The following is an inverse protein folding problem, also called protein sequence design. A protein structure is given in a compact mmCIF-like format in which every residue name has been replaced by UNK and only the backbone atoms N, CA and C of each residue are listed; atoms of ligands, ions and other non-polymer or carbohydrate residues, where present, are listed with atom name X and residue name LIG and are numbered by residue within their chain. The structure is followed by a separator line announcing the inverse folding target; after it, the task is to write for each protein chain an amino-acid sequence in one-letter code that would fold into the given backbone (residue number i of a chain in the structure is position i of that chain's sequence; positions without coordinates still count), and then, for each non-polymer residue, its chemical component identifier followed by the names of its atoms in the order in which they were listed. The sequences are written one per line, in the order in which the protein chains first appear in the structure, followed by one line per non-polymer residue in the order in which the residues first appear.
data_IF_217591401314
#
_entry.id   IF_217591401314
#
_cell.length_a   1.000
_cell.length_b   1.000
_cell.length_c   1.000
_cell.angle_alpha   90.00
_cell.angle_beta   90.00
_cell.angle_gamma   90.00
#
_symmetry.space_group_name_H-M   'P 1'
#
loop_
_entity.id
_entity.type
_entity.pdbx_description
1 polymer ?
#
# COMPACT_ATOMS: atom_id res chain seq x y z
N UNK A 1 7.06 4.47 24.49
CA UNK A 1 7.19 5.04 22.95
C UNK A 1 7.84 4.64 22.02
N UNK A 2 6.78 3.43 21.23
CA UNK A 2 7.40 2.58 20.49
C UNK A 2 7.47 3.32 18.76
N UNK A 3 8.32 3.54 18.89
CA UNK A 3 8.65 4.16 17.19
C UNK A 3 8.50 3.25 15.57
N UNK A 4 7.52 3.08 15.04
CA UNK A 4 7.38 2.58 13.76
C UNK A 4 8.27 1.40 13.32
N UNK A 5 7.96 0.63 13.75
CA UNK A 5 8.42 -1.32 13.05
C UNK A 5 7.41 -1.45 11.95
N UNK A 6 7.51 -0.67 11.02
CA UNK A 6 7.14 -0.91 9.29
C UNK A 6 8.44 -0.28 8.82
N UNK A 7 9.78 -0.68 9.01
CA UNK A 7 11.01 -0.01 8.18
C UNK A 7 11.34 0.82 8.87
N UNK A 8 12.71 0.68 9.74
CA UNK A 8 12.83 1.44 11.01
C UNK A 8 13.54 2.69 10.45
N UNK A 9 13.65 2.85 8.96
CA UNK A 9 14.18 4.00 7.84
C UNK A 9 13.72 5.08 7.54
N UNK A 10 12.11 5.02 7.47
CA UNK A 10 10.98 5.84 7.01
C UNK A 10 10.03 6.19 7.78
N UNK A 11 10.13 7.59 8.50
CA UNK A 11 8.98 8.51 9.08
C UNK A 11 8.10 8.47 8.27
N UNK A 12 7.69 7.84 6.63
CA UNK A 12 6.89 7.53 5.85
C UNK A 12 6.38 6.70 5.48
N UNK A 13 4.67 6.83 5.89
CA UNK A 13 3.13 5.94 5.40
C UNK A 13 3.52 5.85 4.00
N UNK A 14 3.76 4.21 3.53
CA UNK A 14 3.52 3.74 2.23
C UNK A 14 2.66 2.35 2.51
N UNK A 15 1.94 2.62 1.51
CA UNK A 15 0.59 1.84 1.13
C UNK A 15 1.26 0.72 0.32
N UNK A 16 0.88 -0.77 0.62
CA UNK A 16 0.99 -1.61 -0.23
C UNK A 16 -0.38 -2.47 -0.67
N UNK A 17 -0.72 -3.42 -1.60
CA UNK A 17 -2.08 -4.38 -1.81
C UNK A 17 -0.88 -5.47 -2.26
N UNK A 18 -0.85 -7.01 -1.89
CA UNK A 18 -0.03 -7.90 -2.71
C UNK A 18 -1.30 -8.41 -3.96
N UNK A 19 -0.74 -8.54 -4.54
CA UNK A 19 -1.39 -9.91 -6.00
C UNK A 19 -2.42 -10.25 -5.49
N UNK A 20 -3.86 -10.65 -5.96
CA UNK A 20 -4.53 -11.59 -5.80
C UNK A 20 -3.62 -12.89 -6.79
N UNK A 21 -3.68 -14.14 -5.86
CA UNK A 21 -3.09 -15.11 -6.79
C UNK A 21 -4.33 -15.65 -7.76
N UNK A 22 -3.58 -15.45 -9.52
CA UNK A 22 -4.64 -15.75 -10.60
C UNK A 22 -5.65 -16.89 -10.42
N UNK A 23 -6.81 -17.26 -9.73
CA UNK A 23 -7.59 -18.40 -9.73
C UNK A 23 -8.42 -17.62 -11.05
N UNK A 24 -8.74 -18.21 -11.58
CA UNK A 24 -9.65 -17.63 -12.85
C UNK A 24 -11.38 -18.06 -12.46
N UNK A 25 -11.72 -17.37 -11.96
CA UNK A 25 -13.41 -17.45 -11.62
C UNK A 25 -14.37 -17.21 -12.65
N UNK A 26 -14.44 -17.78 -13.52
CA UNK A 26 -15.72 -17.63 -14.51
C UNK A 26 -16.88 -17.15 -13.92
N UNK A 27 -17.66 -16.19 -14.28
CA UNK A 27 -18.91 -16.12 -13.47
C UNK A 27 -19.40 -15.41 -14.98
N UNK A 28 -20.51 -15.90 -14.93
CA UNK A 28 -21.40 -15.51 -16.55
C UNK A 28 -22.35 -14.49 -15.63
N UNK A 29 -22.69 -13.13 -16.62
CA UNK A 29 -23.85 -12.58 -15.92
C UNK A 29 -23.66 -11.09 -16.05
N UNK A 30 -21.85 -10.98 -15.57
CA UNK A 30 -21.86 -9.72 -15.05
C UNK A 30 -20.51 -8.99 -15.62
N UNK A 31 -20.82 -7.93 -15.92
CA UNK A 31 -19.71 -6.91 -16.89
C UNK A 31 -19.05 -6.46 -15.40
N UNK A 32 -18.41 -7.27 -14.93
CA UNK A 32 -17.35 -6.55 -14.35
C UNK A 32 -16.21 -5.88 -14.83
N UNK A 33 -16.53 -4.65 -14.31
CA UNK A 33 -15.09 -3.73 -14.21
C UNK A 33 -13.74 -4.38 -14.00
N UNK A 34 -13.27 -5.44 -14.83
CA UNK A 34 -12.03 -5.65 -14.12
C UNK A 34 -11.09 -5.04 -15.04
N UNK A 35 -10.75 -4.10 -13.91
CA UNK A 35 -9.66 -2.86 -14.24
C UNK A 35 -8.18 -4.04 -14.13
N UNK A 36 -8.11 -4.82 -13.57
CA UNK A 36 -7.32 -5.35 -13.45
C UNK A 36 -6.83 -6.39 -14.83
N UNK A 37 -7.22 -6.48 -15.70
CA UNK A 37 -6.94 -7.09 -17.15
C UNK A 37 -5.60 -6.98 -17.89
N UNK A 38 -4.70 -6.02 -17.42
CA UNK A 38 -3.39 -5.60 -17.82
C UNK A 38 -2.41 -5.30 -16.48
N UNK A 39 -1.85 -5.67 -16.48
CA UNK A 39 -0.65 -5.13 -15.14
C UNK A 39 -0.29 -4.21 -15.56
N UNK A 40 -0.50 -2.97 -15.12
CA UNK A 40 -0.17 -1.76 -15.09
C UNK A 40 -0.95 -0.85 -13.82
N UNK A 41 0.03 0.24 -13.66
CA UNK A 41 -0.33 0.71 -12.53
C UNK A 41 -1.72 1.57 -12.97
N UNK A 42 -1.98 1.78 -11.64
CA UNK A 42 -3.82 2.18 -11.34
C UNK A 42 -3.36 3.11 -10.00
N UNK A 43 -4.44 4.07 -10.32
CA UNK A 43 -4.58 5.05 -9.44
C UNK A 43 -6.22 4.95 -8.63
N UNK A 44 -6.17 4.95 -7.01
CA UNK A 44 -7.66 4.94 -6.38
C UNK A 44 -8.26 6.20 -6.30
N UNK A 45 -9.02 6.22 -6.81
CA UNK A 45 -10.21 7.55 -6.92
C UNK A 45 -10.82 8.01 -5.22
N UNK A 46 -10.27 9.01 -4.67
CA UNK A 46 -11.01 9.50 -3.39
C UNK A 46 -11.36 10.60 -3.92
N UNK A 47 -13.36 10.30 -4.20
CA UNK A 47 -13.95 11.23 -4.56
C UNK A 47 -14.20 12.14 -3.92
N UNK A 48 -14.19 12.21 -2.51
CA UNK A 48 -14.45 13.07 -1.74
C UNK A 48 -13.33 14.29 -1.11
N UNK A 49 -12.52 13.80 -1.38
CA UNK A 49 -10.78 14.04 -1.41
C UNK A 49 -10.43 15.41 -3.20
N UNK A 50 -11.23 14.70 -4.34
CA UNK A 50 -10.88 15.28 -5.66
C UNK A 50 -9.43 14.72 -5.40
N UNK A 51 -8.93 13.81 -4.89
CA UNK A 51 -7.71 13.23 -4.96
C UNK A 51 -7.35 11.70 -5.75
N UNK A 52 -6.32 11.77 -6.46
CA UNK A 52 -5.82 10.46 -6.86
C UNK A 52 -4.89 9.51 -6.33
N UNK A 53 -4.70 8.97 -6.00
CA UNK A 53 -3.25 8.04 -5.34
C UNK A 53 -3.06 7.15 -6.00
N UNK A 54 -2.02 7.33 -6.56
CA UNK A 54 -1.43 6.20 -7.87
C UNK A 54 -0.85 4.99 -7.24
N UNK A 55 -0.88 3.61 -8.03
CA UNK A 55 -0.44 2.55 -7.62
C UNK A 55 0.64 2.12 -8.43
N UNK A 56 1.85 2.10 -8.31
CA UNK A 56 2.64 1.64 -9.22
C UNK A 56 2.95 -0.23 -8.92
N UNK A 57 2.86 -0.81 -9.82
CA UNK A 57 2.58 -2.12 -10.17
C UNK A 57 4.34 -2.29 -9.81
N UNK A 58 5.36 -3.36 -9.00
CA UNK A 58 6.65 -3.78 -8.74
C UNK A 58 6.21 -5.33 -9.26
N UNK A 59 6.89 -5.57 -9.84
CA UNK A 59 7.15 -6.58 -10.53
C UNK A 59 7.92 -7.63 -9.63
N UNK A 60 7.75 -8.87 -9.13
CA UNK A 60 8.46 -9.44 -8.49
C UNK A 60 9.67 -10.66 -8.56
N UNK A 61 10.72 -10.73 -7.81
CA UNK A 61 11.61 -11.62 -8.15
C UNK A 61 12.02 -12.38 -9.35
N UNK A 62 10.14 -13.42 -9.45
CA UNK A 62 9.49 -14.59 -10.27
C UNK A 62 10.99 -15.90 -9.75
N UNK A 63 11.61 -16.20 -10.80
CA UNK A 63 12.29 -17.26 -10.47
C UNK A 63 14.01 -16.38 -10.51
N UNK A 64 14.08 -15.31 -10.39
CA UNK A 64 15.34 -14.57 -10.08
C UNK A 64 15.75 -14.82 -8.61
N UNK A 65 16.61 -14.68 -7.70
CA UNK A 65 17.76 -14.45 -6.96
C UNK A 65 17.66 -13.22 -6.09
N UNK A 66 16.62 -12.61 -5.33
CA UNK A 66 17.04 -11.23 -4.54
C UNK A 66 18.45 -11.59 -3.48
N UNK A 67 19.00 -11.26 -3.08
CA UNK A 67 19.87 -10.94 -2.26
C UNK A 67 19.92 -10.16 -1.55
N UNK A 68 19.42 -9.72 0.25
CA UNK A 68 18.90 -9.01 0.83
C UNK A 68 20.13 -8.79 1.92
N UNK A 69 20.25 -7.74 2.61
CA UNK A 69 21.03 -7.55 3.57
C UNK A 69 22.70 -7.05 3.54
N UNK A 70 23.16 -6.58 4.42
CA UNK A 70 24.41 -6.39 4.26
C UNK A 70 25.49 -7.18 4.35
N UNK A 71 25.34 -7.81 5.40
CA UNK A 71 26.33 -8.47 6.33
C UNK A 71 26.41 -10.16 5.91
N UNK A 72 25.49 -10.76 6.07
CA UNK A 72 24.36 -11.94 5.69
C UNK A 72 23.45 -12.06 4.58
N UNK A 73 24.02 -11.99 2.93
CA UNK A 73 23.52 -12.28 2.06
C UNK A 73 22.51 -13.21 2.07
N UNK A 74 20.93 -13.04 2.17
CA UNK A 74 20.24 -14.13 2.53
C UNK A 74 19.22 -13.66 0.78
N UNK A 75 18.92 -15.27 0.57
CA UNK A 75 18.19 -15.29 -1.11
C UNK A 75 16.88 -15.34 -0.89
N UNK A 76 15.78 -14.15 -0.83
CA UNK A 76 14.69 -14.08 -0.80
C UNK A 76 13.80 -13.55 -2.08
N UNK A 77 13.03 -14.38 -1.99
CA UNK A 77 11.65 -14.58 -3.31
C UNK A 77 10.48 -13.51 -2.80
N UNK A 78 10.26 -12.39 -3.80
CA UNK A 78 9.23 -11.66 -3.65
C UNK A 78 8.26 -11.92 -5.02
N UNK A 79 7.19 -11.72 -4.61
CA UNK A 79 5.94 -12.14 -4.97
C UNK A 79 5.36 -10.57 -5.98
N UNK A 80 5.04 -10.70 -7.43
CA UNK A 80 4.23 -9.22 -7.58
C UNK A 80 3.05 -8.89 -6.41
N UNK A 81 3.68 -6.97 -6.91
CA UNK A 81 2.84 -6.24 -5.65
C UNK A 81 2.84 -4.97 -6.42
N UNK A 82 1.62 -4.16 -5.69
CA UNK A 82 1.30 -2.79 -6.14
C UNK A 82 1.79 -1.85 -4.24
N UNK A 83 2.82 -1.27 -4.77
CA UNK A 83 3.30 -0.30 -4.12
C UNK A 83 2.70 1.46 -4.50
N UNK A 84 2.22 2.06 -3.03
CA UNK A 84 1.67 3.30 -3.50
C UNK A 84 3.03 4.18 -4.33
N UNK A 85 2.88 5.13 -5.54
CA UNK A 85 3.81 5.94 -5.67
C UNK A 85 4.50 7.00 -4.79
N UNK A 86 3.63 7.42 -4.23
CA UNK A 86 3.59 8.60 -3.33
C UNK A 86 3.41 7.93 -1.79
N UNK A 87 3.90 8.76 -0.48
CA UNK A 87 3.20 8.36 0.60
C UNK A 87 2.42 9.12 1.29
N UNK A 88 1.73 8.08 2.15
CA UNK A 88 0.27 8.90 2.81
C UNK A 88 0.32 10.16 3.09
N UNK A 89 -0.72 11.13 2.36
CA UNK A 89 -0.66 12.54 2.76
C UNK A 89 -1.12 12.54 3.84
N UNK A 90 -1.25 13.90 4.54
CA UNK A 90 -1.91 14.57 5.80
C UNK A 90 -3.54 14.65 5.42
N UNK A 91 -3.80 14.73 4.27
CA UNK A 91 -4.97 15.21 3.72
C UNK A 91 -5.78 13.41 3.48
N UNK A 92 -5.70 12.59 3.21
CA UNK A 92 -5.83 10.94 3.43
C UNK A 92 -5.96 10.44 4.98
N UNK A 93 -4.85 10.80 5.66
CA UNK A 93 -4.82 10.60 6.68
C UNK A 93 -5.99 11.45 7.81
N UNK A 94 -5.83 12.42 7.67
CA UNK A 94 -7.35 12.88 8.26
C UNK A 94 -8.87 12.40 8.04
N UNK A 95 -9.06 12.80 6.63
CA UNK A 95 -10.46 11.91 6.08
C UNK A 95 -10.45 10.71 6.39
N UNK A 96 -9.56 9.77 7.11
CA UNK A 96 -9.64 8.60 7.47
C UNK A 96 -9.65 8.40 9.24
N UNK A 97 -9.00 8.69 9.98
CA UNK A 97 -8.70 8.66 11.13
C UNK A 97 -9.47 10.46 11.52
N UNK A 98 -9.91 11.27 11.06
CA UNK A 98 -10.67 12.65 11.23
C UNK A 98 -9.59 13.40 12.23
N UNK A 99 -8.47 13.28 12.40
CA UNK A 99 -7.15 13.82 13.38
C UNK A 99 -6.03 13.67 12.59
N UNK A 100 -5.14 14.77 12.66
CA UNK A 100 -4.22 15.17 12.24
C UNK A 100 -2.76 15.28 13.32
N UNK A 101 -1.77 13.87 13.19
CA UNK A 101 -1.06 14.91 13.91
C UNK A 101 0.51 15.42 13.66
N UNK A 102 0.25 15.38 12.79
CA UNK A 102 1.95 16.44 12.02
C UNK A 102 2.32 17.31 12.58
N UNK A 103 3.09 18.25 12.75
CA UNK A 103 3.83 19.26 13.29
C UNK A 103 3.63 20.30 12.41
N UNK A 104 3.81 19.68 11.26
CA UNK A 104 4.43 20.73 10.20
C UNK A 104 2.91 20.42 9.00
N UNK A 105 2.17 21.11 9.57
CA UNK A 105 0.94 21.06 8.61
C UNK A 105 1.15 21.18 6.99
N UNK A 106 0.34 20.61 6.29
CA UNK A 106 -0.26 20.86 4.71
C UNK A 106 -0.61 19.64 4.50
N UNK A 107 -1.43 20.15 3.69
CA UNK A 107 -2.45 18.75 2.37
C UNK A 107 -2.08 18.17 1.69
N UNK A 108 -0.64 18.22 1.03
CA UNK A 108 0.15 17.22 0.55
C UNK A 108 1.38 17.07 0.86
N UNK A 109 1.43 17.70 2.04
CA UNK A 109 2.65 16.82 3.23
C UNK A 109 2.45 15.58 3.47
N UNK A 110 3.59 14.34 3.58
CA UNK A 110 3.20 12.89 4.31
C UNK A 110 2.34 13.55 5.56
N UNK A 111 1.72 12.54 5.90
CA UNK A 111 1.68 11.92 7.37
C UNK A 111 2.89 12.06 8.11
N UNK A 112 3.15 12.56 8.72
CA UNK A 112 4.30 12.09 9.95
C UNK A 112 3.83 12.22 11.31
N UNK A 113 4.63 11.48 12.02
CA UNK A 113 4.31 11.46 13.47
C UNK A 113 3.14 10.58 13.97
N UNK A 114 3.27 9.59 13.05
CA UNK A 114 1.98 8.62 13.31
C UNK A 114 2.70 7.21 14.19
N UNK A 115 2.18 6.74 15.26
CA UNK A 115 2.24 5.41 15.22
C UNK A 115 2.13 4.26 14.58
N UNK A 116 2.91 2.83 14.66
CA UNK A 116 2.72 2.21 14.44
C UNK A 116 1.32 1.22 14.54
N UNK A 117 0.91 1.49 16.12
CA UNK A 117 -0.08 1.31 16.22
C UNK A 117 -1.14 1.75 15.86
N UNK A 118 -1.40 3.64 15.77
CA UNK A 118 -2.36 4.02 14.88
C UNK A 118 -2.40 3.78 13.36
N UNK A 119 -1.72 2.86 12.88
CA UNK A 119 -1.71 2.15 11.47
C UNK A 119 -2.34 1.14 11.51
N UNK A 120 -2.05 0.10 12.46
CA UNK A 120 -2.02 -1.19 12.55
C UNK A 120 -3.37 -1.56 13.43
N UNK A 121 -3.82 -0.80 14.28
CA UNK A 121 -4.40 -1.31 15.27
C UNK A 121 -6.05 -1.35 14.86
N UNK A 122 -7.20 -2.55 15.35
CA UNK A 122 -7.90 -2.35 15.17
C UNK A 122 -8.65 -1.18 14.91
N UNK A 123 -9.56 -0.41 14.05
CA UNK A 123 -10.05 0.82 14.00
C UNK A 123 -9.03 1.70 13.53
N UNK A 124 -8.05 1.41 13.52
CA UNK A 124 -6.75 2.36 12.44
C UNK A 124 -6.76 2.67 11.39
N UNK A 125 -5.83 3.40 10.91
CA UNK A 125 -5.78 3.79 9.54
C UNK A 125 -6.15 2.62 8.15
N UNK A 126 -5.17 1.65 8.48
CA UNK A 126 -5.26 0.46 7.81
C UNK A 126 -7.13 -0.27 7.30
N UNK A 127 -7.48 -0.34 8.77
CA UNK A 127 -8.62 -0.78 8.72
C UNK A 127 -10.09 -0.04 8.35
N UNK A 128 -9.75 1.13 8.66
CA UNK A 128 -10.70 2.46 8.04
C UNK A 128 -10.55 2.16 6.02
N UNK A 129 -9.08 2.39 6.08
CA UNK A 129 -8.96 2.23 4.26
C UNK A 129 -9.21 1.10 4.10
N UNK A 130 -9.18 -0.03 4.13
CA UNK A 130 -10.02 -1.12 3.89
C UNK A 130 -11.48 -1.40 3.88
N UNK A 131 -11.96 -0.79 5.28
CA UNK A 131 -13.20 -0.56 5.06
C UNK A 131 -14.30 0.23 3.91
N UNK A 132 -13.26 0.87 3.29
CA UNK A 132 -14.01 2.32 2.75
C UNK A 132 -14.50 1.20 1.14
N UNK A 133 -15.69 1.56 0.80
CA UNK A 133 -16.42 1.38 -0.39
C UNK A 133 -15.80 1.66 -1.35
N UNK A 134 -15.19 2.94 -1.72
CA UNK A 134 -14.53 3.13 -2.83
C UNK A 134 -13.24 2.28 -2.82
N UNK A 135 -12.43 1.55 -1.92
CA UNK A 135 -11.34 0.64 -1.68
C UNK A 135 -12.17 -0.71 -2.10
N UNK A 136 -12.71 -0.99 -1.95
CA UNK A 136 -13.50 -2.37 -1.89
C UNK A 136 -14.57 -2.46 -3.20
N UNK A 137 -15.05 -1.24 -3.84
CA UNK A 137 -15.05 -1.18 -5.42
C UNK A 137 -13.70 -1.11 -6.47
N UNK A 138 -12.50 -0.78 -5.98
CA UNK A 138 -11.56 -0.22 -6.76
C UNK A 138 -10.93 -1.64 -6.81
N UNK A 139 -10.40 -2.76 -5.66
CA UNK A 139 -9.75 -3.67 -5.39
C UNK A 139 -11.40 -5.13 -5.53
N UNK A 140 -10.35 -6.29 -5.95
CA UNK A 140 -10.60 -7.54 -5.96
C UNK A 140 -10.79 -7.82 -4.83
N UNK A 141 -12.07 -8.80 -4.54
CA UNK A 141 -12.41 -9.28 -3.40
C UNK A 141 -11.53 -9.54 -2.59
N UNK A 142 -10.50 -10.12 -2.88
CA UNK A 142 -9.88 -10.57 -2.02
C UNK A 142 -8.17 -9.60 -1.86
N UNK A 143 -8.17 -8.42 -1.98
CA UNK A 143 -6.96 -7.59 -1.79
C UNK A 143 -7.49 -6.41 -0.77
N UNK A 144 -6.40 -6.17 0.08
CA UNK A 144 -6.64 -5.33 1.52
C UNK A 144 -5.16 -4.62 1.14
N UNK A 145 -5.23 -3.07 1.68
CA UNK A 145 -4.22 -2.82 1.92
C UNK A 145 -3.22 -3.09 3.19
N UNK A 146 -1.77 -3.02 3.37
CA UNK A 146 -1.29 -3.03 4.41
C UNK A 146 0.32 -2.21 3.84
N UNK A 147 0.90 -2.60 5.43
CA UNK A 147 2.49 -1.93 5.03
C UNK A 147 3.57 -3.05 4.34
N UNK A 148 3.98 -2.88 3.69
CA UNK A 148 4.70 -3.10 2.85
C UNK A 148 6.28 -4.18 3.89
N UNK A 149 6.58 -5.39 3.66
CA UNK A 149 7.44 -5.81 4.64
C UNK A 149 9.29 -4.66 4.15
N UNK A 150 10.02 -4.71 4.98
CA UNK A 150 11.42 -4.15 4.74
C UNK A 150 11.79 -5.07 3.52
N UNK A 151 11.64 -5.67 3.48
CA UNK A 151 12.42 -6.39 2.00
C UNK A 151 11.49 -5.89 0.86
N UNK A 152 10.43 -6.16 1.16
CA UNK A 152 9.35 -5.28 -0.36
C UNK A 152 9.84 -4.10 -0.43
N UNK A 153 9.75 -3.44 0.62
CA UNK A 153 10.14 -1.72 0.29
C UNK A 153 11.31 -1.72 -0.27
N UNK A 154 12.96 -2.66 0.42
CA UNK A 154 14.29 -1.93 -0.20
C UNK A 154 13.76 -2.89 -1.44
N UNK A 155 13.37 -4.01 -1.89
CA UNK A 155 13.49 -4.04 -3.49
C UNK A 155 12.61 -3.25 -4.28
N UNK A 156 11.53 -2.95 -3.73
CA UNK A 156 10.89 -2.03 -4.63
C UNK A 156 11.65 -0.33 -4.51
N UNK A 157 12.66 -0.30 -3.50
CA UNK A 157 13.20 1.10 -3.83
C UNK A 157 15.01 0.97 -4.64
N UNK A 158 14.97 -0.20 -5.11
CA UNK A 158 16.07 -0.18 -6.09
C UNK A 158 15.18 -0.54 -7.18
N UNK A 159 14.39 -0.15 -7.61
CA UNK A 159 13.89 -0.38 -9.09
C UNK A 159 13.24 -1.83 -9.27
N UNK A 160 13.23 -2.74 -8.40
CA UNK A 160 12.74 -4.22 -8.63
C UNK A 160 13.92 -4.71 -9.64
#
# INVERSE_FOLDING_TARGET
MLSIDACPYSRLLFLMCKRPAAKAVRKPGFRSVYLFRRMRNFDIQFPRLNYMFPMIFVKGTGDRRYMFGSDLKLNIYIDDFFLSAYTVTQQVWEYLINHNPASAKGIHRPADTVSYNDITSDGGFLTRLNALPEIKESLPAKLEFRLPSETEWEYAARGG
#
